data_IF_517147821727
#
_entry.id   IF_517147821727
#
_cell.length_a   1.000
_cell.length_b   1.000
_cell.length_c   1.000
_cell.angle_alpha   90.00
_cell.angle_beta   90.00
_cell.angle_gamma   90.00
#
_symmetry.space_group_name_H-M   'P 1'
#
loop_
_entity.id
_entity.type
_entity.pdbx_description
1 polymer ?
#
# COMPACT_ATOMS: atom_id res chain seq x y z
N UNK A 1 14.86 5.12 16.81
CA UNK A 1 14.84 4.93 15.22
C UNK A 1 15.93 4.59 14.71
N UNK A 2 16.49 3.35 13.80
CA UNK A 2 17.92 3.32 13.29
C UNK A 2 17.47 3.29 11.41
N UNK A 3 17.67 4.52 11.11
CA UNK A 3 17.01 5.09 10.24
C UNK A 3 18.11 4.48 9.13
N UNK A 4 17.78 3.24 7.91
CA UNK A 4 18.36 2.83 7.33
C UNK A 4 18.39 3.56 6.10
N UNK A 5 18.29 4.47 5.70
CA UNK A 5 18.21 5.30 5.08
C UNK A 5 19.97 5.78 4.09
N UNK A 6 20.57 5.63 4.99
CA UNK A 6 22.09 5.69 4.65
C UNK A 6 22.65 3.77 4.11
N UNK A 7 21.67 3.07 4.30
CA UNK A 7 22.61 1.64 4.66
C UNK A 7 22.88 1.63 2.14
N UNK A 8 23.31 0.52 2.36
CA UNK A 8 22.97 -0.09 1.03
C UNK A 8 22.22 -0.39 0.28
N UNK A 9 21.14 -0.49 0.71
CA UNK A 9 19.72 -0.90 -0.33
C UNK A 9 19.28 0.68 -0.92
N UNK A 10 19.36 1.83 0.20
CA UNK A 10 19.04 2.85 -0.06
C UNK A 10 19.99 3.53 -1.63
N UNK A 11 21.53 3.47 -0.86
CA UNK A 11 22.07 3.77 -2.38
C UNK A 11 22.35 2.76 -3.63
N UNK A 12 22.16 1.72 -3.49
CA UNK A 12 21.42 0.51 -4.75
C UNK A 12 20.58 1.27 -5.64
N UNK A 13 18.98 1.62 -4.96
CA UNK A 13 17.92 2.42 -5.68
C UNK A 13 18.33 3.37 -5.80
N UNK A 14 19.47 4.45 -5.37
CA UNK A 14 19.63 5.66 -5.75
C UNK A 14 20.60 5.59 -7.19
N UNK A 15 21.72 4.58 -7.07
CA UNK A 15 21.78 4.51 -8.39
C UNK A 15 21.53 4.37 -9.48
N UNK A 16 20.38 3.85 -9.36
CA UNK A 16 19.23 3.35 -10.38
C UNK A 16 18.37 4.87 -11.03
N UNK A 17 18.76 6.16 -10.48
CA UNK A 17 18.05 6.75 -10.43
C UNK A 17 18.32 8.06 -11.43
N UNK A 18 17.55 8.76 -12.10
CA UNK A 18 17.48 8.96 -13.59
C UNK A 18 17.35 10.57 -13.23
N UNK A 19 17.74 11.03 -14.28
CA UNK A 19 18.13 12.69 -14.31
C UNK A 19 16.58 13.59 -13.87
N UNK A 20 15.90 12.83 -13.82
CA UNK A 20 14.10 13.37 -14.01
C UNK A 20 13.63 13.31 -12.25
N UNK A 21 14.39 12.33 -11.74
CA UNK A 21 14.13 11.97 -10.47
C UNK A 21 13.49 11.24 -10.16
N UNK A 22 13.12 9.94 -11.34
CA UNK A 22 12.28 9.01 -11.38
C UNK A 22 13.38 7.71 -11.12
N UNK A 23 12.41 6.47 -11.60
CA UNK A 23 12.73 5.50 -11.74
C UNK A 23 12.05 4.57 -12.92
N UNK A 24 13.07 3.97 -13.93
CA UNK A 24 12.08 3.39 -15.12
C UNK A 24 10.53 4.05 -15.29
N UNK A 25 9.68 3.19 -15.88
CA UNK A 25 8.58 3.24 -16.14
C UNK A 25 7.48 3.20 -14.51
N UNK A 26 6.78 3.88 -14.23
CA UNK A 26 5.97 3.94 -13.36
C UNK A 26 5.62 2.79 -12.36
N UNK A 27 4.52 2.03 -13.29
CA UNK A 27 4.26 0.89 -12.65
C UNK A 27 4.48 -0.32 -12.34
N UNK A 28 4.50 -0.94 -11.49
CA UNK A 28 4.65 -2.31 -10.68
C UNK A 28 4.99 -2.42 -9.42
N UNK A 29 3.63 -3.65 -8.84
CA UNK A 29 4.09 -3.81 -7.75
C UNK A 29 4.92 -5.01 -7.46
N UNK A 30 5.12 -5.83 -8.25
CA UNK A 30 6.18 -6.74 -8.40
C UNK A 30 7.31 -6.72 -7.48
N UNK A 31 7.89 -8.14 -7.60
CA UNK A 31 9.25 -8.05 -6.43
C UNK A 31 10.52 -7.38 -7.40
N UNK A 32 11.17 -6.49 -7.32
CA UNK A 32 12.63 -5.93 -7.65
C UNK A 32 13.17 -7.83 -8.38
N UNK A 33 13.50 -7.42 -9.43
CA UNK A 33 14.28 -8.65 -10.31
C UNK A 33 15.63 -7.95 -10.45
N UNK A 34 16.65 -9.38 -9.89
CA UNK A 34 18.07 -8.80 -10.08
C UNK A 34 18.69 -8.25 -11.61
N UNK A 35 19.25 -7.67 -11.71
CA UNK A 35 19.83 -6.67 -12.83
C UNK A 35 19.07 -5.92 -13.65
N UNK A 36 17.91 -6.18 -13.01
CA UNK A 36 16.84 -4.91 -13.76
C UNK A 36 16.62 -3.50 -13.07
N UNK A 37 16.60 -2.61 -13.45
CA UNK A 37 16.12 -1.44 -13.03
C UNK A 37 15.29 -1.24 -12.10
N UNK A 38 14.86 -0.74 -11.25
CA UNK A 38 13.39 -0.33 -10.32
C UNK A 38 12.57 0.19 -11.06
N UNK A 39 10.69 0.07 -11.19
CA UNK A 39 10.47 1.32 -11.46
C UNK A 39 10.10 1.97 -10.25
N UNK A 40 9.47 3.28 -10.74
CA UNK A 40 9.22 4.69 -9.74
C UNK A 40 8.49 4.16 -8.50
N UNK A 41 7.33 3.05 -8.69
CA UNK A 41 6.66 2.18 -7.94
C UNK A 41 7.30 1.63 -6.78
N UNK A 42 8.57 0.63 -7.07
CA UNK A 42 8.73 -0.43 -6.61
C UNK A 42 9.79 0.26 -5.51
N UNK A 43 10.61 1.45 -6.37
CA UNK A 43 11.42 2.53 -5.32
C UNK A 43 10.91 3.18 -4.62
N UNK A 44 9.90 4.04 -4.43
CA UNK A 44 8.78 4.73 -3.46
C UNK A 44 8.55 3.66 -2.33
N UNK A 45 8.33 2.72 -2.94
CA UNK A 45 7.90 0.97 -1.47
C UNK A 45 9.04 1.14 -0.83
N UNK A 46 9.94 0.84 -1.82
CA UNK A 46 11.00 0.60 -0.55
C UNK A 46 11.92 1.45 -0.14
N UNK A 47 11.63 2.66 -0.29
CA UNK A 47 12.37 3.71 0.39
C UNK A 47 11.24 4.14 1.48
N UNK A 48 10.19 3.94 1.64
CA UNK A 48 9.19 3.57 2.11
C UNK A 48 9.53 2.90 3.69
N UNK A 49 9.59 1.95 3.51
CA UNK A 49 10.28 0.69 4.62
C UNK A 49 11.54 0.88 4.95
N UNK A 50 12.53 1.21 4.24
CA UNK A 50 13.81 1.73 4.41
C UNK A 50 13.77 3.34 5.11
N UNK A 51 12.51 3.43 5.29
CA UNK A 51 12.29 4.98 6.51
C UNK A 51 12.70 6.14 5.99
N UNK A 52 11.89 6.50 4.84
CA UNK A 52 12.04 7.86 4.10
C UNK A 52 10.55 8.26 3.89
N UNK A 53 10.52 9.34 3.96
CA UNK A 53 9.17 10.43 4.11
C UNK A 53 9.20 11.33 3.10
N UNK A 54 7.84 12.29 3.29
CA UNK A 54 7.57 13.43 2.29
C UNK A 54 8.27 14.70 2.98
N UNK A 55 9.19 14.48 3.42
CA UNK A 55 10.21 15.45 3.97
C UNK A 55 11.69 14.83 3.24
N UNK A 56 11.75 13.93 3.41
CA UNK A 56 13.06 13.95 1.89
C UNK A 56 12.78 14.56 0.81
N UNK A 57 14.04 15.09 0.39
CA UNK A 57 14.32 15.67 -0.89
C UNK A 57 14.28 14.54 -2.15
N UNK A 58 14.57 13.80 -2.11
CA UNK A 58 14.27 12.43 -3.37
C UNK A 58 12.61 11.84 -3.02
N UNK A 59 12.21 12.45 -2.34
CA UNK A 59 10.56 11.79 -2.15
C UNK A 59 9.61 12.90 -2.83
N UNK A 60 10.19 14.48 -2.71
CA UNK A 60 9.51 15.51 -2.58
C UNK A 60 9.30 15.82 -4.03
N UNK A 61 10.60 14.94 -4.78
CA UNK A 61 11.10 15.26 -6.59
C UNK A 61 9.95 14.29 -6.95
N UNK A 62 9.99 13.12 -6.49
CA UNK A 62 8.63 12.46 -7.19
C UNK A 62 7.43 12.88 -6.76
N UNK A 63 7.03 13.19 -5.68
CA UNK A 63 5.62 13.71 -5.34
C UNK A 63 5.25 14.53 -5.68
N UNK A 64 5.91 15.62 -6.21
CA UNK A 64 5.60 16.87 -6.67
C UNK A 64 5.28 16.34 -8.61
N UNK A 65 6.30 15.40 -9.31
CA UNK A 65 5.67 15.03 -10.28
C UNK A 65 4.54 13.94 -10.38
N UNK A 66 4.41 13.15 -9.63
CA UNK A 66 2.93 12.36 -9.62
C UNK A 66 1.64 13.41 -9.24
N UNK A 67 1.85 15.15 -8.50
CA UNK A 67 0.82 16.09 -8.67
C UNK A 67 0.84 16.76 -10.14
N UNK A 68 1.95 17.28 -10.12
CA UNK A 68 1.71 17.38 -11.76
C UNK A 68 0.89 16.75 -13.09
N UNK A 69 1.40 15.56 -12.67
CA UNK A 69 0.62 14.32 -13.65
C UNK A 69 -1.31 14.23 -13.29
N UNK A 70 -1.53 14.02 -12.13
CA UNK A 70 -2.70 14.21 -11.45
C UNK A 70 -3.50 15.44 -12.51
N UNK A 71 -3.06 16.19 -11.90
CA UNK A 71 -3.21 17.54 -12.76
C UNK A 71 -3.39 17.71 -14.26
N UNK A 72 -2.56 16.88 -14.79
CA UNK A 72 -2.30 16.95 -16.26
C UNK A 72 -1.62 17.76 -17.21
N UNK A 73 -0.66 18.34 -16.20
CA UNK A 73 0.42 19.21 -16.49
C UNK A 73 1.51 18.39 -16.73
N UNK A 74 2.34 16.87 -16.86
CA UNK A 74 2.75 16.34 -17.31
C UNK A 74 2.56 14.99 -17.41
N UNK A 75 3.12 13.99 -18.22
CA UNK A 75 3.04 12.56 -18.24
C UNK A 75 4.13 12.04 -16.99
N UNK A 76 3.46 11.25 -16.86
CA UNK A 76 4.25 10.11 -15.43
C UNK A 76 5.63 9.78 -16.30
N UNK A 77 5.34 8.68 -17.08
CA UNK A 77 5.91 8.24 -18.07
C UNK A 77 5.56 7.93 -19.37
N UNK A 78 6.11 7.27 -20.16
CA UNK A 78 5.67 7.19 -22.13
C UNK A 78 4.86 5.76 -22.03
N UNK A 79 4.05 4.93 -20.88
CA UNK A 79 3.65 3.84 -20.66
C UNK A 79 2.11 3.73 -20.92
N UNK A 80 1.77 2.87 -21.43
CA UNK A 80 0.22 3.13 -21.06
C UNK A 80 -0.47 1.40 -21.63
N UNK A 81 -0.95 1.35 -20.67
CA UNK A 81 -1.97 0.04 -21.06
C UNK A 81 -3.13 -0.15 -22.16
N UNK A 82 -3.24 -0.72 -22.84
CA UNK A 82 -4.20 -0.20 -24.23
C UNK A 82 -5.82 -0.95 -23.76
N UNK A 83 -6.35 -1.78 -22.66
CA UNK A 83 -7.26 -2.50 -22.36
C UNK A 83 -8.22 -1.39 -20.97
N UNK A 84 -7.45 -0.70 -20.25
CA UNK A 84 -8.06 -0.06 -19.74
C UNK A 84 -8.10 1.84 -19.35
N UNK A 85 -8.82 1.98 -18.84
CA UNK A 85 -8.73 3.73 -18.88
C UNK A 85 -7.40 4.03 -18.19
N UNK A 86 -6.54 3.86 -18.42
CA UNK A 86 -4.92 4.13 -18.54
C UNK A 86 -5.03 5.63 -17.74
N UNK A 87 -5.79 6.69 -18.05
CA UNK A 87 -5.21 7.79 -17.16
C UNK A 87 -6.33 8.30 -16.00
N UNK A 88 -7.18 7.36 -16.07
CA UNK A 88 -8.10 7.04 -15.06
C UNK A 88 -7.34 6.04 -13.67
N UNK A 89 -6.72 5.20 -14.48
CA UNK A 89 -6.10 4.07 -13.42
C UNK A 89 -4.52 4.67 -12.48
N UNK A 90 -3.88 5.62 -13.69
CA UNK A 90 -2.99 6.28 -13.37
C UNK A 90 -3.08 7.20 -12.00
N UNK A 91 -4.70 8.27 -12.06
CA UNK A 91 -4.79 9.06 -11.48
C UNK A 91 -4.70 8.63 -9.94
N UNK A 92 -5.41 7.50 -10.13
CA UNK A 92 -5.98 6.47 -8.93
C UNK A 92 -4.63 5.63 -8.44
N UNK A 93 -3.38 5.10 -9.20
CA UNK A 93 -1.87 4.62 -8.35
C UNK A 93 -1.56 5.98 -7.85
N UNK A 94 -1.42 7.10 -8.57
CA UNK A 94 -0.45 8.62 -8.14
C UNK A 94 -1.25 8.41 -7.08
N UNK A 95 -2.47 9.02 -6.84
CA UNK A 95 -2.99 9.74 -6.26
C UNK A 95 -3.26 8.89 -4.65
N UNK A 96 -3.32 7.50 -4.71
CA UNK A 96 -2.59 6.63 -3.34
C UNK A 96 -1.27 6.49 -3.02
N UNK A 97 -0.27 7.15 -3.50
CA UNK A 97 1.33 6.81 -3.43
C UNK A 97 1.52 8.20 -2.92
N UNK A 98 0.73 9.07 -3.41
CA UNK A 98 1.13 11.04 -2.60
C UNK A 98 0.26 10.36 -1.04
N UNK A 99 -0.90 10.44 -1.11
CA UNK A 99 -1.84 9.77 0.35
C UNK A 99 -1.32 8.95 1.34
N UNK A 100 0.01 7.68 0.77
CA UNK A 100 0.83 7.27 1.63
C UNK A 100 2.28 7.80 1.68
N UNK A 101 2.64 8.87 1.67
CA UNK A 101 3.80 9.97 1.89
C UNK A 101 3.14 11.04 2.27
N UNK A 102 2.01 11.52 2.07
CA UNK A 102 1.66 13.39 2.29
C UNK A 102 -0.21 12.96 2.68
N UNK A 103 -0.48 12.42 3.28
CA UNK A 103 -2.03 12.31 3.95
C UNK A 103 -2.74 13.11 3.44
N UNK A 104 -2.42 14.68 3.57
CA UNK A 104 -2.78 16.09 3.41
C UNK A 104 -2.45 16.19 2.00
N UNK A 105 -2.09 15.96 1.11
CA UNK A 105 -2.20 16.59 0.01
C UNK A 105 -3.10 16.48 -0.89
N UNK A 106 -3.56 17.98 -1.41
CA UNK A 106 -4.79 18.27 -1.45
C UNK A 106 -5.31 18.00 -2.75
N UNK A 107 -4.01 17.55 -3.75
CA UNK A 107 -4.51 16.98 -4.92
C UNK A 107 -4.77 15.82 -4.67
N UNK A 108 -4.33 14.83 -4.24
CA UNK A 108 -4.73 13.56 -3.91
C UNK A 108 -5.85 13.64 -3.06
N UNK A 109 -6.41 14.28 -2.15
CA UNK A 109 -7.43 14.41 -1.37
C UNK A 109 -8.64 14.95 -2.45
N UNK A 110 -8.47 15.43 -3.36
CA UNK A 110 -9.63 15.58 -4.39
C UNK A 110 -10.17 14.07 -4.38
N UNK A 111 -9.20 13.60 -5.47
CA UNK A 111 -9.40 12.08 -5.81
C UNK A 111 -10.01 11.06 -5.13
N UNK A 112 -9.47 11.09 -3.59
CA UNK A 112 -9.97 10.57 -2.48
C UNK A 112 -11.13 10.78 -1.90
N UNK A 113 -11.55 11.97 -1.88
CA UNK A 113 -13.39 12.21 -1.49
C UNK A 113 -14.36 12.26 -2.99
N UNK A 114 -13.24 12.38 -4.25
CA UNK A 114 -14.66 11.71 -5.37
C UNK A 114 -14.62 9.95 -5.10
N UNK A 115 -13.29 9.22 -4.84
CA UNK A 115 -13.81 7.91 -4.91
C UNK A 115 -14.60 7.55 -3.32
N UNK A 116 -14.57 7.88 -2.45
CA UNK A 116 -15.41 8.22 -1.30
C UNK A 116 -16.54 8.34 -1.20
N UNK A 117 -17.11 9.24 -1.95
CA UNK A 117 -18.28 9.18 -2.67
C UNK A 117 -19.57 8.11 -3.57
N UNK A 118 -18.16 7.01 -4.00
CA UNK A 118 -18.75 5.99 -4.71
C UNK A 118 -18.77 5.19 -3.78
N UNK A 119 -18.05 4.98 -2.68
CA UNK A 119 -17.16 4.02 -1.86
C UNK A 119 -19.16 3.80 -1.00
N UNK A 120 -19.31 5.13 -0.45
CA UNK A 120 -20.38 5.28 0.91
C UNK A 120 -21.92 5.01 0.15
N UNK A 121 -22.20 5.30 -1.12
CA UNK A 121 -23.30 4.68 -2.23
C UNK A 121 -22.72 3.23 -2.58
N UNK A 122 -22.25 3.04 -2.47
CA UNK A 122 -21.98 1.11 -2.84
C UNK A 122 -21.77 0.19 -1.01
N UNK A 123 -22.14 1.22 -0.37
CA UNK A 123 -22.13 0.81 1.13
C UNK A 123 -23.30 0.69 1.76
N UNK A 124 -24.24 1.60 1.44
CA UNK A 124 -25.23 2.19 1.97
C UNK A 124 -26.48 1.23 2.45
N UNK A 125 -26.18 0.23 1.90
CA UNK A 125 -27.07 -0.68 2.12
C UNK A 125 -26.58 -1.77 3.37
N UNK A 126 -25.27 -1.67 3.92
CA UNK A 126 -24.58 -1.96 5.14
C UNK A 126 -23.63 -3.07 5.03
N UNK A 127 -23.74 -3.54 3.16
CA UNK A 127 -22.66 -4.13 3.12
C UNK A 127 -22.44 -3.73 1.62
N UNK A 128 -20.90 -4.02 0.98
CA UNK A 128 -20.96 -3.59 -0.71
C UNK A 128 -21.79 -4.83 -1.29
N UNK A 129 -22.09 -3.83 -2.42
CA UNK A 129 -23.09 -3.67 -3.19
C UNK A 129 -23.19 -3.55 -4.55
N UNK A 130 -22.60 -4.13 -5.61
CA UNK A 130 -22.34 -4.50 -6.82
C UNK A 130 -23.10 -3.35 -7.62
N UNK A 131 -24.30 -3.30 -7.69
CA UNK A 131 -25.19 -2.90 -8.85
C UNK A 131 -25.10 -1.07 -8.27
N UNK A 132 -24.88 -1.24 -6.96
CA UNK A 132 -24.75 0.57 -6.59
C UNK A 132 -23.68 1.36 -6.70
N UNK A 133 -22.76 0.70 -6.29
CA UNK A 133 -21.10 0.65 -6.58
C UNK A 133 -21.41 1.06 -8.44
N UNK A 134 -21.59 0.34 -9.17
CA UNK A 134 -21.96 0.40 -10.47
C UNK A 134 -22.94 1.62 -11.26
N UNK A 135 -23.86 2.12 -10.37
CA UNK A 135 -24.43 3.20 -10.80
C UNK A 135 -23.89 4.41 -10.01
N UNK A 136 -23.36 4.37 -8.85
CA UNK A 136 -22.28 5.47 -8.16
C UNK A 136 -21.68 5.85 -8.77
N UNK A 137 -20.63 4.50 -9.34
CA UNK A 137 -19.83 5.49 -11.09
C UNK A 137 -19.86 5.95 -11.94
N UNK A 138 -20.81 5.23 -12.71
CA UNK A 138 -21.57 5.68 -13.66
C UNK A 138 -21.44 7.41 -13.52
N UNK A 139 -23.09 7.49 -12.27
CA UNK A 139 -22.84 8.81 -11.93
C UNK A 139 -21.63 9.77 -11.79
N UNK A 140 -20.99 9.21 -11.05
CA UNK A 140 -19.43 10.10 -10.99
C UNK A 140 -18.67 10.45 -12.31
N UNK A 141 -18.72 9.63 -13.14
CA UNK A 141 -17.86 9.42 -14.63
C UNK A 141 -18.75 9.74 -15.60
N UNK A 142 -19.69 9.64 -15.44
CA UNK A 142 -20.51 9.77 -16.97
C UNK A 142 -20.57 8.13 -17.90
N UNK A 143 -19.98 6.78 -17.60
CA UNK A 143 -19.58 5.96 -18.30
C UNK A 143 -20.14 4.81 -17.26
N UNK A 144 -20.36 3.97 -18.09
CA UNK A 144 -20.21 2.21 -17.58
C UNK A 144 -18.87 1.92 -16.90
N UNK A 145 -18.67 1.23 -15.95
CA UNK A 145 -17.25 0.91 -15.86
C UNK A 145 -16.79 -0.31 -17.38
N UNK A 146 -15.55 -0.27 -17.04
CA UNK A 146 -15.02 -1.06 -18.27
C UNK A 146 -14.13 -2.12 -18.10
N UNK A 147 -13.65 -2.01 -16.23
CA UNK A 147 -12.12 -3.13 -15.84
C UNK A 147 -13.06 -3.01 -14.57
N UNK A 148 -12.21 -4.04 -13.95
CA UNK A 148 -12.47 -4.48 -12.51
C UNK A 148 -11.41 -3.43 -11.55
N UNK A 149 -11.13 -2.72 -11.95
CA UNK A 149 -10.00 -1.77 -11.29
C UNK A 149 -10.97 -0.58 -11.07
N UNK A 150 -12.12 0.08 -11.90
CA UNK A 150 -13.21 0.74 -11.62
C UNK A 150 -13.64 1.30 -10.71
N UNK A 151 -14.18 -0.26 -10.20
CA UNK A 151 -15.68 -0.84 -8.84
C UNK A 151 -14.62 -1.71 -8.24
N UNK A 152 -15.29 -2.55 -7.24
CA UNK A 152 -15.68 -3.23 -6.13
C UNK A 152 -13.91 -3.01 -5.06
N UNK A 153 -13.35 -2.07 -5.10
CA UNK A 153 -12.18 -1.47 -4.51
C UNK A 153 -11.37 -2.52 -4.05
N UNK A 154 -11.54 -3.62 -4.67
CA UNK A 154 -10.67 -4.96 -4.33
C UNK A 154 -8.72 -4.27 -4.12
N UNK A 155 -8.35 -3.56 -5.47
CA UNK A 155 -6.44 -3.14 -4.82
C UNK A 155 -6.30 -2.38 -3.87
N UNK A 156 -5.22 -2.71 -3.58
CA UNK A 156 -4.26 -2.24 -2.36
C UNK A 156 -4.18 -0.39 -2.80
N UNK A 157 -4.15 0.29 -4.30
CA UNK A 157 -4.64 1.36 -4.29
C UNK A 157 -6.19 2.64 -3.13
N UNK A 158 -7.04 1.34 -3.28
CA UNK A 158 -8.18 2.10 -2.94
C UNK A 158 -8.06 2.15 -1.46
N UNK A 159 -7.35 0.84 -0.60
CA UNK A 159 -7.21 1.01 0.68
C UNK A 159 -6.40 1.97 0.66
N UNK A 160 -5.34 2.27 0.24
CA UNK A 160 -4.33 3.08 0.27
C UNK A 160 -4.98 4.57 0.29
N UNK A 161 -5.43 4.76 -0.56
CA UNK A 161 -6.08 6.21 -1.19
C UNK A 161 -7.22 6.27 0.00
N UNK A 162 -7.87 5.83 0.34
CA UNK A 162 -9.44 6.40 1.42
C UNK A 162 -9.62 6.24 2.82
N UNK A 163 -8.31 6.11 3.76
CA UNK A 163 -8.03 6.78 4.87
C UNK A 163 -8.59 7.58 5.35
N UNK A 164 -9.22 7.73 6.23
CA UNK A 164 -9.36 9.72 6.87
C UNK A 164 -10.08 10.03 6.14
N UNK A 165 -10.99 8.94 4.98
CA UNK A 165 -12.06 10.28 3.81
C UNK A 165 -13.25 9.58 4.37
N UNK A 166 -13.54 8.56 4.86
CA UNK A 166 -14.90 8.14 4.60
C UNK A 166 -15.31 8.20 6.27
N UNK A 167 -16.71 8.20 6.51
CA UNK A 167 -17.52 8.28 6.86
C UNK A 167 -17.17 6.90 8.34
N UNK A 168 -17.13 6.83 9.57
CA UNK A 168 -16.91 5.75 10.58
C UNK A 168 -17.67 4.61 10.06
N UNK A 169 -19.07 4.86 9.89
CA UNK A 169 -19.89 3.44 9.90
C UNK A 169 -19.12 3.45 8.22
N UNK A 170 -19.06 4.01 7.22
CA UNK A 170 -18.77 3.54 5.92
C UNK A 170 -17.10 3.30 5.90
N UNK A 171 -16.58 3.23 6.91
CA UNK A 171 -15.40 2.73 7.15
C UNK A 171 -15.14 1.52 7.67
N UNK A 172 -15.88 1.22 8.93
CA UNK A 172 -16.29 -0.24 9.33
C UNK A 172 -17.07 -1.09 8.38
N UNK A 173 -17.81 -0.91 7.18
CA UNK A 173 -18.18 -1.52 6.67
C UNK A 173 -16.78 -2.02 5.41
N UNK A 174 -16.26 -1.06 4.66
CA UNK A 174 -15.22 -1.13 3.90
C UNK A 174 -14.10 -2.02 4.87
N UNK A 175 -13.49 -1.97 5.71
CA UNK A 175 -12.65 -2.84 6.80
C UNK A 175 -13.30 -4.10 6.59
N UNK A 176 -14.48 -4.30 6.80
CA UNK A 176 -15.28 -5.58 7.18
C UNK A 176 -15.12 -6.67 5.33
N UNK A 177 -15.08 -5.30 4.54
CA UNK A 177 -15.25 -6.10 2.93
C UNK A 177 -14.23 -6.58 2.33
N UNK A 178 -12.77 -5.74 3.04
CA UNK A 178 -11.42 -6.34 2.86
C UNK A 178 -10.85 -7.53 3.54
N UNK A 179 -11.51 -7.70 5.11
CA UNK A 179 -11.53 -8.91 5.42
C UNK A 179 -11.67 -9.90 4.95
N UNK A 180 -12.70 -9.65 4.46
CA UNK A 180 -14.06 -10.73 4.24
C UNK A 180 -13.34 -11.15 2.53
N UNK A 181 -12.79 -10.59 2.19
CA UNK A 181 -12.87 -10.62 0.70
C UNK A 181 -11.85 -11.57 0.08
N UNK A 182 -12.39 -12.46 -0.79
CA UNK A 182 -11.90 -14.08 -0.83
C UNK A 182 -10.38 -13.93 -1.43
N UNK A 183 -10.29 -13.03 -2.60
CA UNK A 183 -9.29 -13.01 -3.21
C UNK A 183 -8.06 -12.17 -2.58
N UNK A 184 -8.73 -11.43 -1.10
CA UNK A 184 -7.43 -10.32 -0.45
C UNK A 184 -7.44 -8.95 -1.07
N UNK A 185 -6.23 -8.38 -0.94
CA UNK A 185 -6.03 -7.20 -1.36
C UNK A 185 -4.95 -7.34 -2.85
N UNK A 186 -5.67 -7.08 -3.98
CA UNK A 186 -4.75 -7.03 -5.53
C UNK A 186 -3.47 -6.16 -5.06
N UNK A 187 -2.88 -6.74 -5.81
CA UNK A 187 -1.06 -6.04 -5.66
C UNK A 187 -0.45 -6.52 -4.48
N UNK A 188 -0.51 -7.10 -3.72
CA UNK A 188 -0.11 -7.12 -2.41
C UNK A 188 -0.28 -8.35 -1.42
N UNK A 189 -1.85 -9.41 -1.68
CA UNK A 189 -1.84 -10.15 -1.43
C UNK A 189 -3.25 -10.79 -1.43
N UNK A 190 -3.02 -12.30 -1.82
CA UNK A 190 -3.94 -13.00 -2.51
C UNK A 190 -5.07 -13.86 -1.62
N UNK A 191 -5.40 -13.54 -0.49
CA UNK A 191 -5.95 -14.49 0.53
C UNK A 191 -6.80 -13.84 1.15
N UNK A 192 -7.46 -14.45 1.90
CA UNK A 192 -8.69 -13.42 3.00
C UNK A 192 -7.46 -12.58 3.95
N UNK A 193 -8.19 -11.36 4.22
CA UNK A 193 -7.57 -10.67 5.43
C UNK A 193 -7.81 -11.10 7.15
N UNK A 194 -8.96 -11.86 6.74
CA UNK A 194 -9.54 -12.35 8.25
C UNK A 194 -8.61 -13.58 9.04
N UNK A 195 -7.70 -14.45 7.93
CA UNK A 195 -7.56 -15.57 8.76
C UNK A 195 -5.43 -15.29 8.45
N UNK A 196 -4.95 -15.01 9.62
CA UNK A 196 -3.36 -14.84 9.21
C UNK A 196 -3.11 -15.93 8.76
N UNK A 197 -2.10 -15.83 7.83
CA UNK A 197 -1.13 -17.29 7.60
C UNK A 197 -0.93 -17.94 8.61
N UNK A 198 -0.73 -19.32 8.30
CA UNK A 198 -0.38 -20.80 9.32
C UNK A 198 1.23 -20.67 9.45
N UNK A 199 1.91 -20.35 8.69
CA UNK A 199 3.19 -20.40 8.64
C UNK A 199 3.77 -18.80 8.79
N UNK A 200 4.32 -18.49 10.06
CA UNK A 200 4.90 -16.91 10.46
C UNK A 200 6.22 -16.90 9.56
N UNK A 201 6.85 -17.24 10.12
CA UNK A 201 8.05 -17.77 9.06
C UNK A 201 8.60 -17.83 7.87
N UNK A 202 7.54 -16.84 6.76
CA UNK A 202 7.00 -16.79 5.38
C UNK A 202 7.27 -15.57 4.97
N UNK A 203 7.49 -15.78 3.35
CA UNK A 203 6.96 -14.33 2.65
C UNK A 203 5.20 -14.49 2.71
N UNK A 204 4.55 -15.38 2.54
CA UNK A 204 3.09 -15.14 3.10
C UNK A 204 3.20 -14.24 3.82
N UNK A 205 3.77 -14.51 5.35
CA UNK A 205 3.24 -13.82 6.74
C UNK A 205 3.95 -12.07 6.51
N UNK A 206 4.58 -12.12 6.08
CA UNK A 206 5.21 -10.82 4.96
C UNK A 206 4.29 -9.82 4.44
N UNK A 207 3.72 -10.30 3.18
CA UNK A 207 2.93 -10.33 2.07
C UNK A 207 1.63 -9.58 3.20
N UNK A 208 1.02 -10.62 3.87
CA UNK A 208 0.13 -10.45 4.60
C UNK A 208 -0.04 -9.41 5.60
N UNK A 209 0.70 -8.73 6.16
CA UNK A 209 1.43 -7.69 7.54
C UNK A 209 0.96 -6.63 6.41
N UNK A 210 1.84 -6.45 5.47
CA UNK A 210 1.75 -5.47 4.64
C UNK A 210 -0.09 -5.52 4.11
N UNK A 211 -0.77 -5.93 3.98
CA UNK A 211 -1.57 -5.48 3.82
C UNK A 211 -2.61 -5.02 4.98
N UNK A 212 -2.02 -5.40 6.06
CA UNK A 212 -2.47 -5.07 7.36
C UNK A 212 -1.98 -3.66 7.63
N UNK A 213 -0.69 -3.42 7.52
CA UNK A 213 -0.12 -1.91 7.40
C UNK A 213 -1.05 -1.22 6.86
N UNK A 214 -1.85 -1.30 5.32
CA UNK A 214 -2.37 -0.31 5.25
C UNK A 214 -3.96 -0.09 5.28
N UNK A 215 -4.56 -1.15 6.00
CA UNK A 215 -6.18 -1.53 6.74
C UNK A 215 -5.45 -0.67 8.07
N UNK A 216 -4.65 -1.08 8.84
CA UNK A 216 -4.12 -0.05 10.24
C UNK A 216 -3.88 1.42 10.29
N UNK A 217 -4.36 1.99 9.28
CA UNK A 217 -4.32 3.07 8.83
C UNK A 217 -5.74 4.03 9.06
N UNK A 218 -6.84 3.47 9.09
CA UNK A 218 -8.00 3.36 9.35
C UNK A 218 -8.43 3.81 10.88
N UNK A 219 -9.91 4.44 10.87
CA UNK A 219 -9.36 4.81 12.34
C UNK A 219 -9.99 3.70 13.20
N UNK A 220 -11.28 2.98 12.17
CA UNK A 220 -12.02 1.65 13.03
C UNK A 220 -10.60 0.70 12.77
N UNK A 221 -9.46 0.37 12.59
CA UNK A 221 -8.98 -0.74 12.25
C UNK A 221 -8.96 -1.33 13.66
N UNK A 222 -8.52 -0.36 15.07
CA UNK A 222 -8.46 -1.13 16.27
C UNK A 222 -9.22 -2.33 16.61
N UNK A 223 -10.57 -2.32 16.49
CA UNK A 223 -10.81 -3.30 17.07
C UNK A 223 -11.34 -4.42 15.93
N UNK A 224 -11.17 -4.31 14.96
CA UNK A 224 -11.65 -5.10 13.68
C UNK A 224 -9.99 -5.74 13.61
N UNK A 225 -8.81 -5.21 13.88
CA UNK A 225 -7.79 -5.79 13.94
C UNK A 225 -7.01 -7.06 14.92
N UNK A 226 -7.70 -6.43 15.96
CA UNK A 226 -7.39 -7.58 17.59
C UNK A 226 -7.20 -8.62 16.89
N UNK A 227 -7.59 -9.70 16.04
CA UNK A 227 -6.94 -10.83 15.76
C UNK A 227 -5.69 -10.76 15.32
N UNK A 228 -5.49 -9.96 14.53
CA UNK A 228 -3.69 -9.91 14.02
C UNK A 228 -3.29 -9.48 15.17
N UNK A 229 -3.51 -8.33 16.10
CA UNK A 229 -2.55 -8.46 17.50
C UNK A 229 -2.45 -9.78 18.09
N UNK A 230 -3.13 -10.42 18.38
CA UNK A 230 -3.51 -11.81 19.09
C UNK A 230 -2.77 -12.52 18.18
N UNK A 231 -2.25 -13.02 17.27
CA UNK A 231 -1.42 -13.63 16.23
C UNK A 231 0.10 -13.30 15.92
N UNK A 232 0.19 -11.59 15.92
CA UNK A 232 1.58 -11.07 16.24
C UNK A 232 2.18 -11.77 17.88
N UNK A 233 1.30 -12.13 18.69
CA UNK A 233 1.92 -12.46 20.55
C UNK A 233 2.22 -14.09 20.17
N UNK A 234 1.41 -14.74 19.80
CA UNK A 234 1.20 -15.81 19.56
C UNK A 234 2.55 -16.14 18.79
N UNK A 235 3.06 -15.51 17.81
CA UNK A 235 4.46 -15.81 17.21
C UNK A 235 5.50 -15.12 17.41
N UNK A 236 5.13 -14.67 18.61
CA UNK A 236 6.83 -13.80 19.60
C UNK A 236 7.22 -14.58 19.95
N UNK A 237 8.94 -14.70 20.03
CA UNK A 237 9.44 -15.66 20.50
C UNK A 237 10.26 -15.52 22.09
N UNK A 238 10.58 -16.17 23.10
CA UNK A 238 10.73 -16.05 24.39
C UNK A 238 11.55 -14.84 24.90
N UNK A 239 12.36 -13.59 23.86
CA UNK A 239 13.15 -12.91 24.45
C UNK A 239 12.57 -11.54 23.72
N UNK A 240 10.78 -11.63 23.22
CA UNK A 240 10.33 -10.92 22.41
C UNK A 240 10.44 -10.30 21.23
N UNK A 241 10.81 -11.09 20.57
CA UNK A 241 11.15 -11.18 19.38
C UNK A 241 10.20 -11.10 18.16
N UNK A 242 10.32 -11.72 16.75
CA UNK A 242 9.51 -12.22 15.93
C UNK A 242 10.87 -12.40 14.58
N UNK A 243 10.81 -13.29 13.77
CA UNK A 243 11.27 -13.74 12.48
C UNK A 243 10.31 -14.06 11.39
N UNK A 244 10.54 -13.40 10.44
CA UNK A 244 9.76 -13.68 8.94
C UNK A 244 10.63 -15.05 8.35
N UNK A 245 11.76 -15.28 8.77
CA UNK A 245 12.83 -16.02 7.98
C UNK A 245 13.16 -15.88 6.74
N UNK A 246 13.94 -16.53 6.26
CA UNK A 246 14.52 -16.51 5.26
C UNK A 246 14.28 -15.96 4.00
N UNK A 247 12.98 -16.20 3.53
CA UNK A 247 12.25 -16.57 3.18
C UNK A 247 11.27 -15.56 2.63
N UNK A 248 11.69 -14.38 3.54
CA UNK A 248 10.82 -12.94 3.72
C UNK A 248 11.66 -11.80 3.00
N UNK A 249 12.82 -12.32 2.47
CA UNK A 249 14.01 -11.68 1.46
C UNK A 249 13.17 -11.20 -0.08
N UNK A 250 12.67 -10.22 0.00
CA UNK A 250 12.10 -9.76 -1.35
C UNK A 250 12.42 -8.49 -2.22
N UNK A 251 13.01 -8.28 -1.62
CA UNK A 251 14.50 -6.65 -2.04
C UNK A 251 12.58 -5.66 -2.08
N UNK A 252 11.96 -5.36 -1.25
CA UNK A 252 10.74 -4.50 -0.72
C UNK A 252 10.41 -4.09 0.65
N UNK A 253 10.39 -4.89 1.31
CA UNK A 253 9.93 -4.98 2.79
C UNK A 253 10.98 -5.42 3.87
N UNK A 254 11.66 -6.32 3.11
CA UNK A 254 12.74 -6.81 3.45
C UNK A 254 13.86 -7.33 2.56
N UNK A 255 15.56 -6.81 2.96
CA UNK A 255 15.96 -6.76 4.52
C UNK A 255 15.83 -5.29 4.75
N UNK A 256 16.05 -4.85 5.70
CA UNK A 256 15.94 -3.09 6.09
C UNK A 256 17.52 -2.83 6.79
N UNK A 257 18.40 -3.98 6.81
CA UNK A 257 19.54 -3.85 7.89
C UNK A 257 20.22 -4.14 6.10
N UNK A 258 21.56 -3.89 6.06
CA UNK A 258 22.48 -4.53 5.17
C UNK A 258 22.69 -5.63 4.89
N UNK A 259 22.13 -6.16 6.07
CA UNK A 259 22.77 -8.34 5.63
C UNK A 259 21.39 -8.57 6.12
N UNK A 260 20.80 -9.63 5.65
CA UNK A 260 19.97 -10.46 6.16
C UNK A 260 20.06 -12.48 6.66
N UNK A 261 21.03 -11.90 7.62
CA UNK A 261 21.62 -13.38 8.40
C UNK A 261 20.54 -13.13 9.29
N UNK A 262 20.73 -14.48 10.69
CA UNK A 262 19.51 -14.43 11.51
C UNK A 262 19.65 -13.39 12.47
N UNK A 263 20.74 -12.74 12.83
CA UNK A 263 20.56 -11.09 13.91
C UNK A 263 20.16 -10.21 12.97
N UNK A 264 20.54 -9.65 12.09
CA UNK A 264 19.63 -8.92 11.36
C UNK A 264 18.11 -8.70 10.67
N UNK A 265 17.74 -10.18 10.59
CA UNK A 265 16.39 -10.55 10.44
C UNK A 265 15.42 -10.66 11.60
N UNK A 266 15.79 -10.78 12.38
CA UNK A 266 15.43 -10.73 13.65
C UNK A 266 15.02 -9.07 14.05
N UNK A 267 16.04 -8.36 14.36
CA UNK A 267 15.87 -6.97 14.12
C UNK A 267 14.88 -6.48 13.25
N UNK A 268 15.34 -6.83 12.18
CA UNK A 268 14.28 -6.20 10.85
C UNK A 268 12.97 -6.59 11.23
N UNK A 269 12.30 -7.66 11.46
CA UNK A 269 11.10 -8.25 11.32
C UNK A 269 11.18 -7.44 13.17
N UNK A 270 11.34 -8.16 14.12
CA UNK A 270 10.75 -7.11 15.46
C UNK A 270 10.57 -5.80 15.17
N UNK A 271 11.24 -5.15 14.15
CA UNK A 271 11.19 -3.50 14.23
C UNK A 271 9.66 -3.11 13.72
N UNK A 272 9.36 -3.82 12.71
CA UNK A 272 8.53 -3.99 11.56
C UNK A 272 7.26 -4.70 12.36
N UNK A 273 7.40 -5.31 13.32
CA UNK A 273 6.24 -5.65 13.84
C UNK A 273 5.63 -4.86 14.92
N UNK A 274 6.68 -4.40 15.71
CA UNK A 274 6.31 -3.08 16.81
C UNK A 274 5.90 -1.95 16.05
N UNK A 275 6.46 -2.05 14.98
CA UNK A 275 5.42 -0.19 14.44
C UNK A 275 4.15 -0.64 14.15
N UNK A 276 3.59 -2.03 13.57
CA UNK A 276 2.57 -2.39 13.50
C UNK A 276 1.31 -2.21 14.87
N UNK A 277 2.35 -3.18 15.60
CA UNK A 277 1.37 -3.42 17.47
C UNK A 277 1.21 -1.63 18.11
N UNK A 278 2.80 -0.78 17.77
CA UNK A 278 2.07 0.45 18.04
C UNK A 278 0.79 1.48 17.66
N UNK A 279 0.45 1.15 16.22
CA UNK A 279 -0.59 1.09 15.62
C UNK A 279 -1.91 0.98 16.19
N UNK A 280 -2.39 -0.42 16.13
CA UNK A 280 -2.75 -1.37 16.59
C UNK A 280 -3.30 -0.93 18.20
N UNK A 281 -2.57 -0.38 18.84
CA UNK A 281 -2.54 -0.91 20.48
C UNK A 281 -2.82 1.03 20.77
N UNK A 282 -2.50 1.74 20.06
CA UNK A 282 -2.43 3.54 20.53
C UNK A 282 -3.47 4.07 19.56
#
# INVERSE_FOLDING_TARGET
>A
MQSCKNGKWAKQIFSMRREDGLWGNFHTLSRPVPGKSYTTEQALRRLLFLGYTADDEVIQIALKRMEQCIKGERKIDSYSEKKHDWPFFEKLMLSAWLRIFDAQNETALCVALEWAQVVEKAFAGGCYNREDDVAAFTRWWGRKPKSGFETGFGMFYHAALLFGVLPPKTEELFLDYYLSKPDGMFYIYDKPLNRPPEIFASREASCYLAAIEVLSRYGQAKGKLKFVVDWLYANQDGNGQWDFGEKAKDGIYFPLSDRWDKTARLTDSTFRVRKILCQLLN
#
